data_IF_764765070868
#
_entry.id   IF_764765070868
#
_cell.length_a   1.000
_cell.length_b   1.000
_cell.length_c   1.000
_cell.angle_alpha   90.00
_cell.angle_beta   90.00
_cell.angle_gamma   90.00
#
_symmetry.space_group_name_H-M   'P 1'
#
loop_
_entity.id
_entity.type
_entity.pdbx_description
1 polymer ?
#
# COMPACT_ATOMS: atom_id res chain seq x y z
N UNK A 1 12.45 22.77 -41.20
CA UNK A 1 12.65 22.68 -40.19
C UNK A 1 11.71 22.68 -38.69
N UNK A 2 11.24 23.65 -38.43
CA UNK A 2 10.59 24.59 -37.67
C UNK A 2 9.64 22.91 -37.04
N UNK A 3 8.61 22.43 -37.69
CA UNK A 3 7.62 22.01 -37.40
C UNK A 3 8.07 20.08 -36.91
N UNK A 4 9.04 19.89 -37.65
CA UNK A 4 9.88 18.97 -36.58
C UNK A 4 10.69 18.66 -35.60
N UNK A 5 10.93 20.14 -35.12
CA UNK A 5 11.54 20.10 -34.03
C UNK A 5 10.36 20.66 -32.73
N UNK A 6 8.95 21.50 -33.34
CA UNK A 6 8.11 21.50 -32.76
C UNK A 6 6.82 20.35 -32.17
N UNK A 7 7.13 19.10 -33.35
CA UNK A 7 6.82 18.15 -33.29
C UNK A 7 7.29 17.13 -31.67
N UNK A 8 9.00 17.49 -32.04
CA UNK A 8 9.86 16.06 -31.43
C UNK A 8 9.89 16.74 -29.41
N UNK A 9 9.27 18.13 -29.52
CA UNK A 9 9.75 18.76 -28.32
C UNK A 9 8.07 18.44 -28.08
N UNK A 10 6.71 18.41 -28.25
CA UNK A 10 5.47 17.90 -27.70
C UNK A 10 5.95 16.50 -27.58
N UNK A 11 6.29 15.91 -28.40
CA UNK A 11 6.45 14.08 -27.80
C UNK A 11 7.05 13.90 -26.94
N UNK A 12 8.08 14.77 -25.86
CA UNK A 12 9.26 14.71 -25.23
C UNK A 12 8.03 15.29 -24.12
N UNK A 13 7.18 15.91 -24.19
CA UNK A 13 6.70 16.28 -22.78
C UNK A 13 5.59 15.77 -22.44
N UNK A 14 5.21 15.23 -23.06
CA UNK A 14 3.87 13.78 -23.38
C UNK A 14 4.74 12.60 -22.79
N UNK A 15 5.79 11.82 -22.87
CA UNK A 15 6.36 11.11 -22.43
C UNK A 15 6.98 11.55 -21.27
N UNK A 16 7.09 12.55 -20.88
CA UNK A 16 7.57 12.95 -19.03
C UNK A 16 6.43 13.10 -18.35
N UNK A 17 5.18 13.04 -18.65
CA UNK A 17 4.40 13.32 -17.97
C UNK A 17 3.79 12.01 -17.63
N UNK A 18 3.72 11.11 -18.31
CA UNK A 18 3.53 9.48 -18.24
C UNK A 18 4.15 8.56 -17.52
N UNK A 19 5.44 9.09 -17.57
CA UNK A 19 6.50 8.74 -15.97
C UNK A 19 5.95 8.90 -14.79
N UNK A 20 5.27 9.83 -14.44
CA UNK A 20 4.97 9.69 -13.05
C UNK A 20 3.87 8.94 -12.50
N UNK A 21 2.93 8.96 -13.92
CA UNK A 21 2.02 7.56 -13.64
C UNK A 21 2.48 6.33 -13.27
N UNK A 22 3.51 5.87 -14.06
CA UNK A 22 3.90 4.62 -13.93
C UNK A 22 4.46 4.26 -12.97
N UNK A 23 5.61 5.27 -11.56
CA UNK A 23 6.19 5.17 -10.62
C UNK A 23 4.71 5.23 -9.56
N UNK A 24 4.10 5.96 -9.42
CA UNK A 24 2.89 5.65 -8.27
C UNK A 24 2.28 4.53 -8.97
N UNK A 25 2.59 3.52 -9.61
CA UNK A 25 1.66 2.18 -9.81
C UNK A 25 2.31 1.41 -9.45
N UNK A 26 3.52 1.67 -9.68
CA UNK A 26 4.88 0.18 -9.23
C UNK A 26 4.60 0.69 -8.16
N UNK A 27 5.01 1.75 -7.34
CA UNK A 27 4.78 2.17 -6.03
C UNK A 27 4.01 1.53 -5.37
N UNK A 28 2.62 1.53 -5.59
CA UNK A 28 1.33 1.33 -5.59
C UNK A 28 0.97 -0.74 -5.34
N UNK A 29 2.43 -1.16 -6.12
CA UNK A 29 2.31 -2.67 -6.58
C UNK A 29 3.47 -3.35 -5.31
N UNK A 30 4.45 -2.79 -5.30
CA UNK A 30 5.08 -3.07 -4.22
C UNK A 30 4.86 -2.89 -2.73
N UNK A 31 4.00 -1.75 -2.83
CA UNK A 31 3.53 -1.65 -1.29
C UNK A 31 2.77 -2.72 -0.94
N UNK A 32 1.52 -3.05 -1.88
CA UNK A 32 0.66 -4.35 -2.13
C UNK A 32 1.56 -5.59 -1.47
N UNK A 33 2.28 -5.78 -2.38
CA UNK A 33 3.41 -7.09 -2.36
C UNK A 33 3.77 -6.95 -0.97
N UNK A 34 3.95 -6.54 -0.06
CA UNK A 34 4.63 -5.90 1.39
C UNK A 34 3.95 -6.49 2.01
N UNK A 35 2.50 -6.01 1.68
CA UNK A 35 1.29 -5.71 3.21
C UNK A 35 1.16 -8.06 2.66
N UNK A 36 1.03 -8.49 1.85
CA UNK A 36 0.67 -9.78 1.70
C UNK A 36 1.90 -10.67 2.18
N UNK A 37 3.42 -10.10 1.78
CA UNK A 37 4.09 -11.08 2.25
C UNK A 37 4.07 -10.40 3.64
N UNK A 38 3.66 -9.52 4.41
CA UNK A 38 3.88 -9.14 6.10
C UNK A 38 2.85 -9.74 6.57
N UNK A 39 1.82 -10.31 6.28
CA UNK A 39 0.65 -11.05 6.39
C UNK A 39 0.83 -12.49 7.15
N UNK A 40 0.19 -12.52 7.98
CA UNK A 40 0.47 -14.19 8.53
C UNK A 40 -0.76 -14.99 7.88
N UNK A 41 -0.13 -16.15 7.37
CA UNK A 41 -0.39 -17.16 6.41
C UNK A 41 -1.68 -17.71 7.02
N UNK A 42 -1.78 -17.40 8.18
CA UNK A 42 -2.86 -18.69 9.02
C UNK A 42 -3.67 -17.49 9.27
N UNK A 43 -3.70 -16.58 8.99
CA UNK A 43 -5.11 -15.69 9.17
C UNK A 43 -6.11 -15.40 7.98
N UNK A 44 -7.49 -14.91 8.25
CA UNK A 44 -8.14 -14.83 6.81
C UNK A 44 -7.66 -14.13 5.68
N UNK A 45 -8.30 -14.56 4.84
CA UNK A 45 -8.40 -14.14 3.53
C UNK A 45 -8.26 -12.55 4.01
N UNK A 46 -7.72 -11.70 3.09
CA UNK A 46 -8.02 -10.31 2.79
C UNK A 46 -8.04 -10.16 1.86
N UNK A 47 -9.27 -9.23 1.78
CA UNK A 47 -9.74 -8.32 0.57
C UNK A 47 -8.97 -7.04 0.42
N UNK A 48 -8.48 -6.64 -0.43
CA UNK A 48 -7.91 -4.63 -0.70
C UNK A 48 -8.57 -4.28 -1.40
N UNK A 49 -8.50 -2.89 -1.22
CA UNK A 49 -9.04 -2.08 -1.85
C UNK A 49 -8.06 -1.68 -3.12
N UNK A 50 -8.24 -0.67 -3.71
CA UNK A 50 -7.51 -0.11 -4.58
C UNK A 50 -6.33 1.06 -4.15
N UNK A 51 -5.01 0.60 -4.31
CA UNK A 51 -4.01 1.87 -3.04
C UNK A 51 -4.50 3.18 -3.22
N UNK A 52 -4.48 3.88 -2.23
CA UNK A 52 -4.29 4.82 -2.52
C UNK A 52 -3.14 5.67 -2.78
N UNK A 53 -2.95 6.12 -4.11
CA UNK A 53 -1.36 7.04 -4.13
C UNK A 53 -1.34 8.84 -3.83
N UNK A 54 -0.42 8.87 -2.72
CA UNK A 54 -0.05 10.51 -2.62
C UNK A 54 0.94 10.70 -3.42
N UNK A 55 1.33 12.02 -3.97
CA UNK A 55 2.41 12.78 -4.29
C UNK A 55 3.32 11.89 -5.30
N UNK A 56 2.54 11.75 -6.53
CA UNK A 56 3.44 10.96 -7.79
C UNK A 56 4.00 9.72 -7.00
N UNK A 57 3.57 9.13 -5.51
CA UNK A 57 3.93 7.42 -5.86
C UNK A 57 4.82 7.53 -4.15
N UNK A 58 5.40 8.45 -4.24
CA UNK A 58 6.21 8.93 -2.70
C UNK A 58 5.31 8.29 -1.62
N UNK A 59 4.01 8.38 -1.43
CA UNK A 59 3.43 7.54 -0.12
C UNK A 59 2.06 6.93 -0.86
N UNK A 60 1.97 5.39 0.10
CA UNK A 60 1.53 4.57 -0.89
C UNK A 60 0.51 4.16 0.96
N UNK A 61 -0.91 4.53 0.91
CA UNK A 61 -1.72 3.65 1.59
C UNK A 61 -2.55 2.49 0.65
N UNK A 62 -2.47 1.08 1.31
CA UNK A 62 -3.31 -0.08 0.95
C UNK A 62 -3.97 -0.47 2.09
N UNK A 63 -5.10 -0.36 1.75
CA UNK A 63 -6.25 -0.98 2.39
C UNK A 63 -6.78 -2.03 2.19
N UNK A 64 -7.67 -2.79 2.98
CA UNK A 64 -7.82 -3.52 3.04
C UNK A 64 -8.88 -4.30 4.42
N UNK A 65 -9.90 -5.62 4.08
CA UNK A 65 -10.55 -6.34 5.16
C UNK A 65 -10.77 -7.61 5.23
N UNK A 66 -10.67 -8.25 6.38
CA UNK A 66 -10.75 -9.32 6.50
C UNK A 66 -12.23 -10.22 7.33
N UNK A 67 -12.03 -11.20 7.28
CA UNK A 67 -13.80 -11.51 7.97
C UNK A 67 -13.45 -12.55 9.74
N UNK A 68 -13.30 -11.86 10.39
CA UNK A 68 -13.10 -12.73 11.94
C UNK A 68 -14.51 -13.33 11.82
N UNK A 69 -14.40 -14.82 12.35
CA UNK A 69 -15.41 -14.82 12.70
C UNK A 69 -15.54 -15.55 14.50
N UNK A 70 -16.15 -15.17 15.30
CA UNK A 70 -16.05 -15.08 16.83
C UNK A 70 -17.38 -15.70 17.11
N UNK A 71 -17.04 -16.60 18.19
CA UNK A 71 -18.59 -16.97 19.23
C UNK A 71 -18.95 -15.36 19.81
N UNK A 72 -19.93 -15.62 19.75
CA UNK A 72 -20.79 -14.94 20.64
C UNK A 72 -20.67 -14.81 21.92
N UNK A 73 -20.61 -13.82 22.50
CA UNK A 73 -20.66 -14.37 24.09
C UNK A 73 -21.75 -14.86 24.82
N UNK A 74 -21.28 -16.11 25.38
CA UNK A 74 -22.71 -16.75 26.17
C UNK A 74 -23.28 -18.04 25.32
N UNK A 75 -22.96 -17.84 24.21
CA UNK A 75 -23.35 -19.32 23.11
C UNK A 75 -22.56 -19.91 22.97
N UNK A 76 -23.49 -21.60 22.71
CA UNK A 76 -22.93 -22.61 22.24
C UNK A 76 -21.68 -22.78 21.01
N UNK A 77 -20.63 -23.09 20.82
CA UNK A 77 -20.11 -22.90 19.97
C UNK A 77 -20.12 -22.95 18.56
N UNK A 78 -21.42 -23.55 18.12
CA UNK A 78 -22.08 -23.75 17.01
C UNK A 78 -22.59 -22.45 16.07
N UNK A 79 -22.83 -21.75 16.54
CA UNK A 79 -23.04 -19.85 16.42
C UNK A 79 -21.73 -18.92 16.38
N UNK A 80 -21.43 -18.71 15.12
CA UNK A 80 -20.13 -17.62 15.33
C UNK A 80 -20.94 -16.55 14.32
N UNK A 81 -20.54 -15.16 15.03
CA UNK A 81 -20.57 -14.25 13.95
C UNK A 81 -19.87 -13.56 13.64
N UNK A 82 -19.97 -13.12 12.33
CA UNK A 82 -18.81 -13.02 11.17
C UNK A 82 -18.64 -11.01 11.50
N UNK A 83 -17.11 -10.70 11.66
CA UNK A 83 -16.81 -9.49 11.91
C UNK A 83 -15.88 -8.79 11.13
N UNK A 84 -16.28 -8.07 9.80
CA UNK A 84 -15.17 -7.31 9.46
C UNK A 84 -14.14 -6.67 10.35
N UNK A 85 -12.93 -7.03 10.08
CA UNK A 85 -12.06 -6.37 10.65
C UNK A 85 -10.88 -5.53 9.55
N UNK A 86 -11.14 -4.24 9.83
CA UNK A 86 -10.06 -3.13 8.77
C UNK A 86 -8.56 -3.64 9.04
N UNK A 87 -8.08 -3.78 7.83
CA UNK A 87 -6.48 -3.42 7.94
C UNK A 87 -5.83 -3.04 6.65
N UNK A 88 -4.79 -1.98 7.36
CA UNK A 88 -4.16 -0.98 6.08
C UNK A 88 -2.83 -1.00 6.64
N UNK A 89 -2.28 -0.51 5.83
CA UNK A 89 -0.29 -0.56 5.50
C UNK A 89 -0.09 0.82 4.77
N UNK A 90 1.09 1.77 5.07
CA UNK A 90 1.54 2.56 4.41
C UNK A 90 3.12 2.25 4.10
N UNK A 91 3.23 2.37 3.23
CA UNK A 91 4.81 2.43 2.47
C UNK A 91 5.06 4.19 2.21
N UNK A 92 6.71 4.34 1.99
CA UNK A 92 6.73 5.85 1.40
C UNK A 92 7.73 4.80 0.57
N UNK A 93 8.20 6.15 -0.61
CA UNK A 93 8.90 5.64 -1.36
C UNK A 93 9.93 6.89 -1.50
N UNK A 94 11.12 6.81 -2.23
CA UNK A 94 11.88 7.42 -2.72
C UNK A 94 12.19 7.21 -4.44
N UNK A 95 11.90 7.94 -5.29
CA UNK A 95 11.36 7.11 -6.50
C UNK A 95 10.61 5.92 -6.67
N UNK A 96 11.84 4.91 -7.11
CA UNK A 96 10.86 3.85 -6.80
C UNK A 96 11.30 2.79 -6.05
N UNK A 97 12.09 3.73 -5.06
CA UNK A 97 13.15 2.45 -4.03
C UNK A 97 11.61 2.95 -2.70
N UNK A 98 11.32 1.58 -2.02
CA UNK A 98 10.49 1.64 -0.85
C UNK A 98 11.35 1.92 0.24
N UNK A 99 11.47 3.08 0.84
CA UNK A 99 11.83 3.54 2.04
C UNK A 99 11.49 3.26 3.50
N UNK A 100 10.37 3.37 3.67
CA UNK A 100 9.42 2.69 5.06
C UNK A 100 8.12 1.92 4.50
N UNK A 101 7.96 0.92 5.72
CA UNK A 101 6.48 -0.34 5.72
C UNK A 101 6.11 0.11 6.69
N UNK A 102 5.12 0.48 7.10
CA UNK A 102 4.64 0.04 8.31
C UNK A 102 2.74 -0.51 8.09
N UNK A 103 3.08 -1.12 9.39
CA UNK A 103 1.16 -1.31 9.69
C UNK A 103 0.42 -0.34 10.08
N UNK A 104 -0.88 -0.07 9.70
CA UNK A 104 -1.49 1.05 10.66
C UNK A 104 -3.20 0.50 11.22
N UNK A 105 -2.98 -0.66 10.69
CA UNK A 105 -3.90 -1.84 11.22
C UNK A 105 -4.05 -2.78 10.70
N UNK A 106 -4.60 -4.40 11.50
CA UNK A 106 -5.46 -4.04 12.95
C UNK A 106 -3.73 -3.99 13.66
N UNK A 107 -4.52 -3.46 15.57
CA UNK A 107 -3.36 -2.80 16.24
C UNK A 107 -2.27 -3.92 16.30
N UNK A 108 -2.44 -5.33 16.36
CA UNK A 108 -1.55 -6.55 16.49
C UNK A 108 -0.78 -6.80 15.08
N UNK A 109 -0.68 -6.18 13.86
CA UNK A 109 0.13 -6.00 13.14
C UNK A 109 1.05 -4.43 12.48
N UNK A 110 0.59 -3.63 13.32
CA UNK A 110 0.78 -2.27 13.17
C UNK A 110 2.04 -2.15 15.00
N UNK A 111 1.73 -3.13 15.61
CA UNK A 111 2.80 -2.98 16.92
C UNK A 111 3.69 -3.95 16.41
N UNK A 112 3.78 -4.67 15.25
CA UNK A 112 4.70 -5.97 14.86
C UNK A 112 5.84 -5.10 14.11
N UNK A 113 5.18 -4.37 13.16
CA UNK A 113 5.49 -3.77 12.04
C UNK A 113 5.44 -1.94 12.35
N UNK A 114 5.93 -1.03 13.47
CA UNK A 114 5.58 0.01 13.49
C UNK A 114 6.93 1.29 12.19
N UNK A 115 6.17 2.11 12.33
CA UNK A 115 7.31 3.23 11.44
C UNK A 115 8.70 3.08 12.38
N UNK A 116 9.26 2.65 11.17
CA UNK A 116 10.84 3.87 11.69
C UNK A 116 10.94 4.55 11.07
N UNK A 117 11.71 5.45 11.59
CA UNK A 117 12.67 6.91 11.01
C UNK A 117 13.24 6.54 9.96
N UNK A 118 13.37 7.41 9.39
CA UNK A 118 14.35 7.09 7.73
C UNK A 118 15.69 7.35 8.42
N UNK A 119 16.96 6.62 8.17
CA UNK A 119 18.13 6.50 8.81
C UNK A 119 18.78 7.42 7.68
N UNK A 120 18.62 8.12 6.86
CA UNK A 120 19.10 9.03 5.68
C UNK A 120 19.42 10.13 6.66
N UNK A 121 18.55 10.56 7.89
CA UNK A 121 18.89 12.27 8.57
C UNK A 121 19.66 11.81 9.32
N UNK A 122 20.94 11.07 9.35
CA UNK A 122 22.06 10.74 10.45
C UNK A 122 23.16 11.10 9.79
N UNK A 123 23.71 11.90 9.11
CA UNK A 123 24.94 12.10 8.80
C UNK A 123 25.41 13.53 8.67
#
# INVERSE_FOLDING_TARGET
MKHRSLYTVAAAAVLACTAGCTTGYQNAQQCKAKMVETYPASSPKLDYEIPRVSYRGTRVVVEGTYILRVAPAGATPIKTTKTPVPAAVECTFDGDQMRTFQWLAPATLAAKYPLKPDQADTD
#
